data_IF_540364430616
#
_entry.id   IF_540364430616
#
_cell.length_a   1.000
_cell.length_b   1.000
_cell.length_c   1.000
_cell.angle_alpha   90.00
_cell.angle_beta   90.00
_cell.angle_gamma   90.00
#
_symmetry.space_group_name_H-M   'P 1'
#
loop_
_entity.id
_entity.type
_entity.pdbx_description
1 polymer ?
#
# COMPACT_ATOMS: atom_id res chain seq x y z
N UNK A 1 -10.11 -23.34 9.52
CA UNK A 1 -10.83 -22.59 9.15
C UNK A 1 -9.82 -22.23 8.30
N UNK A 2 -10.19 -21.82 7.08
CA UNK A 2 -9.26 -21.38 5.46
C UNK A 2 -8.66 -19.97 5.69
N UNK A 3 -8.09 -20.23 5.46
CA UNK A 3 -6.47 -18.76 5.28
C UNK A 3 -6.96 -17.47 4.86
N UNK A 4 -8.38 -18.04 4.00
CA UNK A 4 -8.73 -16.46 3.02
C UNK A 4 -10.32 -16.29 4.08
N UNK A 5 -10.82 -16.44 4.76
CA UNK A 5 -11.40 -16.40 5.82
C UNK A 5 -11.08 -15.09 6.44
N UNK A 6 -9.64 -14.99 7.08
CA UNK A 6 -9.00 -13.81 8.04
C UNK A 6 -8.91 -12.86 7.78
N UNK A 7 -8.36 -12.56 6.54
CA UNK A 7 -7.82 -11.55 5.43
C UNK A 7 -9.76 -11.01 5.30
N UNK A 8 -10.11 -11.22 5.00
CA UNK A 8 -11.89 -11.41 4.52
C UNK A 8 -12.21 -10.72 5.99
N UNK A 9 -11.78 -10.94 7.22
CA UNK A 9 -13.01 -10.14 8.45
C UNK A 9 -12.05 -9.06 8.88
N UNK A 10 -11.00 -8.90 8.14
CA UNK A 10 -10.23 -7.93 8.76
C UNK A 10 -9.97 -6.77 7.32
N UNK A 11 -9.94 -6.76 6.33
CA UNK A 11 -10.24 -5.66 4.97
C UNK A 11 -11.37 -5.32 5.66
N UNK A 12 -11.17 -4.04 4.93
CA UNK A 12 -12.15 -2.92 4.98
C UNK A 12 -11.96 -2.27 3.26
N UNK A 13 -13.23 -2.32 2.84
CA UNK A 13 -13.09 -1.94 1.79
C UNK A 13 -13.11 -0.38 1.71
N UNK A 14 -12.75 0.79 1.23
CA UNK A 14 -12.75 1.93 1.05
C UNK A 14 -13.54 2.46 -0.07
N UNK A 15 -13.94 3.63 0.31
CA UNK A 15 -15.21 3.99 -0.48
C UNK A 15 -14.60 4.88 -1.92
N UNK A 16 -15.23 5.85 -2.29
CA UNK A 16 -14.86 6.65 -3.48
C UNK A 16 -13.93 7.48 -3.22
N UNK A 17 -14.21 8.22 -2.03
CA UNK A 17 -13.38 9.51 -1.22
C UNK A 17 -12.10 9.19 -1.25
N UNK A 18 -11.71 7.80 -1.06
CA UNK A 18 -9.99 7.77 -1.28
C UNK A 18 -9.44 7.18 -2.13
N UNK A 19 -10.46 7.47 -3.57
CA UNK A 19 -9.61 6.94 -4.70
C UNK A 19 -10.38 9.00 -5.73
N UNK A 20 -10.69 9.23 -4.93
CA UNK A 20 -10.46 10.95 -5.28
C UNK A 20 -9.70 11.53 -4.40
N UNK A 21 -8.75 11.18 -3.14
CA UNK A 21 -8.20 11.53 -2.75
C UNK A 21 -6.38 11.32 -3.11
N UNK A 22 -6.25 9.36 -3.11
CA UNK A 22 -5.63 9.00 -3.70
C UNK A 22 -5.15 8.68 -5.54
N UNK A 23 -5.57 9.54 -6.30
CA UNK A 23 -5.64 9.00 -7.79
C UNK A 23 -4.12 8.42 -8.36
N UNK A 24 -2.75 8.76 -7.66
CA UNK A 24 -1.78 9.01 -8.45
C UNK A 24 -1.72 7.88 -8.21
N UNK A 25 -1.87 6.91 -6.79
CA UNK A 25 -1.76 5.47 -6.54
C UNK A 25 -2.66 4.58 -7.14
N UNK A 26 -3.65 4.94 -6.94
CA UNK A 26 -4.46 4.32 -7.92
C UNK A 26 -4.66 4.14 -8.99
N UNK A 27 -4.01 5.06 -9.81
CA UNK A 27 -3.64 5.07 -11.13
C UNK A 27 -2.11 4.63 -11.55
N UNK A 28 -1.06 4.55 -10.77
CA UNK A 28 0.34 3.56 -10.90
C UNK A 28 -0.08 2.14 -10.23
N UNK A 29 -1.50 1.23 -9.64
CA UNK A 29 -1.54 0.21 -9.58
C UNK A 29 -1.85 -0.23 -10.89
N UNK A 30 -2.58 1.13 -12.14
CA UNK A 30 -3.20 0.37 -12.84
C UNK A 30 -2.75 0.91 -14.40
N UNK A 31 -1.44 1.30 -14.20
CA UNK A 31 -0.72 1.79 -15.38
C UNK A 31 1.19 1.33 -15.18
N UNK A 32 1.01 0.46 -16.18
CA UNK A 32 2.31 -0.21 -16.10
C UNK A 32 2.03 -1.09 -17.25
N UNK A 33 3.66 -0.80 -18.80
CA UNK A 33 3.27 -1.65 -19.69
C UNK A 33 3.10 -2.90 -19.39
N UNK A 34 2.93 -3.38 -20.81
CA UNK A 34 2.57 -5.43 -20.63
C UNK A 34 3.45 -6.22 -20.36
N UNK A 35 4.88 -5.51 -20.08
CA UNK A 35 6.03 -6.56 -20.12
C UNK A 35 6.18 -6.38 -18.73
N UNK A 36 5.77 -5.43 -17.78
CA UNK A 36 6.09 -5.94 -16.35
C UNK A 36 4.76 -5.70 -15.75
N UNK A 37 4.67 -7.39 -14.98
CA UNK A 37 3.22 -8.16 -14.63
C UNK A 37 2.76 -6.53 -13.23
N UNK A 38 1.64 -6.24 -13.83
CA UNK A 38 0.27 -4.94 -13.13
C UNK A 38 0.56 -5.97 -11.26
N UNK A 39 1.72 -4.94 -11.02
CA UNK A 39 1.42 -5.54 -9.13
C UNK A 39 0.88 -4.14 -8.44
N UNK A 40 0.06 -4.87 -7.84
CA UNK A 40 -0.71 -4.04 -6.68
C UNK A 40 0.36 -3.46 -5.56
N UNK A 41 -0.01 -1.98 -5.23
CA UNK A 41 0.72 -1.00 -4.65
C UNK A 41 0.41 -1.32 -3.03
N UNK A 42 1.45 -1.86 -2.38
CA UNK A 42 1.01 -1.50 -0.89
C UNK A 42 1.46 -0.77 0.29
N UNK A 43 0.62 0.25 0.46
CA UNK A 43 1.32 0.92 1.46
C UNK A 43 1.27 0.28 2.95
N UNK A 44 2.38 0.19 3.33
CA UNK A 44 2.25 -0.63 5.15
C UNK A 44 3.23 0.23 6.18
N UNK A 45 2.46 0.09 7.21
CA UNK A 45 3.74 0.20 8.33
C UNK A 45 3.43 -0.65 9.33
N UNK A 46 4.36 -0.17 9.99
CA UNK A 46 4.64 -1.72 10.99
C UNK A 46 5.29 -1.31 12.45
N UNK A 47 4.93 -1.75 13.76
CA UNK A 47 5.68 -1.42 14.76
C UNK A 47 5.64 -3.39 15.72
N UNK A 48 6.26 -3.26 16.76
CA UNK A 48 6.49 -4.37 17.42
C UNK A 48 4.72 -5.11 17.41
N UNK A 49 3.85 -4.93 17.44
CA UNK A 49 2.41 -5.27 17.48
C UNK A 49 1.27 -5.26 16.49
N UNK A 50 1.49 -4.68 15.44
CA UNK A 50 0.86 -4.23 14.49
C UNK A 50 1.23 -4.47 13.56
N UNK A 51 0.90 -4.73 12.69
CA UNK A 51 1.08 -4.05 11.04
C UNK A 51 -0.61 -3.75 10.29
N UNK A 52 -0.30 -2.66 9.90
CA UNK A 52 -1.16 -1.93 8.84
C UNK A 52 -0.69 -1.85 7.45
N UNK A 53 -1.53 -2.25 6.63
CA UNK A 53 -1.72 -2.40 5.14
C UNK A 53 -3.25 -1.73 4.34
N UNK A 54 -2.46 -0.85 3.43
CA UNK A 54 -3.48 -0.46 2.23
C UNK A 54 -2.77 -1.38 0.51
N UNK A 55 -4.05 -1.85 0.36
CA UNK A 55 -3.67 -2.36 -0.74
C UNK A 55 -4.25 -1.25 -1.80
N UNK A 56 -3.81 -0.35 -3.04
CA UNK A 56 -3.99 -0.39 -4.21
C UNK A 56 -4.09 -1.40 -5.01
N UNK A 57 -5.41 -1.87 -5.64
CA UNK A 57 -5.47 -2.84 -6.58
C UNK A 57 -5.11 -2.29 -8.14
N UNK A 58 -4.74 -3.07 -8.99
CA UNK A 58 -4.80 -3.04 -10.57
C UNK A 58 -6.54 -2.95 -11.03
N UNK A 59 -7.70 -3.34 -10.39
CA UNK A 59 -8.87 -2.96 -10.44
C UNK A 59 -9.47 -1.81 -9.64
N UNK A 60 -8.99 -0.98 -9.29
CA UNK A 60 -9.29 0.20 -8.56
C UNK A 60 -9.76 -0.06 -6.99
N UNK A 61 -9.86 -1.01 -6.71
CA UNK A 61 -10.19 -2.03 -5.25
C UNK A 61 -9.07 -1.18 -4.61
N UNK A 62 -9.63 -0.53 -3.15
CA UNK A 62 -8.67 -0.15 -1.96
C UNK A 62 -9.51 -0.74 -0.81
N UNK A 63 -8.23 -1.34 -0.34
CA UNK A 63 -8.67 -2.03 0.88
C UNK A 63 -7.53 -1.89 1.79
N UNK A 64 -8.16 -1.47 3.68
CA UNK A 64 -7.18 -0.92 4.15
C UNK A 64 -7.29 -2.32 5.19
N UNK A 65 -6.23 -3.14 5.22
CA UNK A 65 -6.09 -4.05 6.50
C UNK A 65 -5.10 -4.04 7.76
N UNK A 66 -5.64 -4.41 9.08
CA UNK A 66 -5.16 -4.18 9.87
C UNK A 66 -5.47 -5.16 11.33
N UNK A 67 -4.10 -5.31 11.57
CA UNK A 67 -3.52 -6.90 12.52
C UNK A 67 -2.77 -7.00 13.23
N UNK A 68 -2.95 -7.54 14.67
CA UNK A 68 -1.08 -8.09 15.22
C UNK A 68 -0.60 -9.01 14.79
N UNK A 69 0.33 -9.16 14.98
CA UNK A 69 1.51 -10.21 14.86
C UNK A 69 0.81 -11.52 14.86
N UNK A 70 0.70 -11.91 16.51
CA UNK A 70 0.27 -13.15 16.35
C UNK A 70 -1.32 -13.84 15.65
N UNK A 71 -2.16 -12.95 15.01
CA UNK A 71 -3.10 -12.87 14.77
C UNK A 71 -2.80 -13.36 13.35
N UNK A 72 -1.62 -12.29 12.44
CA UNK A 72 -1.15 -13.16 11.36
C UNK A 72 -0.51 -13.82 11.09
N UNK A 73 0.08 -14.49 12.49
CA UNK A 73 1.17 -15.82 12.42
C UNK A 73 -0.04 -17.13 12.39
N UNK A 74 -0.50 -17.19 12.89
CA UNK A 74 -1.97 -17.96 13.17
C UNK A 74 -2.79 -18.43 12.14
N UNK A 75 -3.03 -17.64 11.17
CA UNK A 75 -4.52 -17.37 10.28
C UNK A 75 -3.99 -16.85 9.03
N UNK A 76 -2.86 -15.94 8.45
CA UNK A 76 -2.55 -15.30 7.32
C UNK A 76 -0.70 -15.20 6.85
N UNK A 77 0.39 -15.99 8.03
CA UNK A 77 1.02 -15.96 7.22
C UNK A 77 1.26 -16.04 5.79
N UNK A 78 1.14 -17.23 5.13
CA UNK A 78 1.34 -17.78 4.20
C UNK A 78 0.20 -16.63 3.11
N UNK A 79 -0.49 -15.98 3.29
CA UNK A 79 -1.06 -15.00 2.33
C UNK A 79 -0.07 -13.68 2.10
N UNK A 80 0.52 -13.38 3.59
CA UNK A 80 1.43 -12.58 4.25
C UNK A 80 2.96 -12.54 3.46
N UNK A 81 3.11 -13.72 2.91
CA UNK A 81 4.22 -14.44 2.04
C UNK A 81 4.37 -14.04 1.26
N UNK A 82 2.83 -14.48 0.49
CA UNK A 82 2.82 -14.05 -1.49
C UNK A 82 2.80 -12.28 -1.15
N UNK A 83 1.87 -11.57 -0.34
CA UNK A 83 2.01 -10.06 -0.72
C UNK A 83 3.28 -9.67 -0.74
N UNK A 84 4.10 -10.04 0.60
CA UNK A 84 5.51 -9.73 0.20
C UNK A 84 6.43 -9.89 -0.82
N UNK A 85 6.10 -10.97 -1.83
CA UNK A 85 6.93 -11.11 -2.93
C UNK A 85 6.26 -10.60 -3.96
N UNK A 86 4.80 -10.51 -4.37
CA UNK A 86 4.02 -10.29 -6.06
C UNK A 86 3.68 -8.78 -5.92
N UNK A 87 3.63 -7.61 -5.04
CA UNK A 87 3.40 -6.43 -4.74
C UNK A 87 4.21 -5.70 -4.51
N UNK A 88 4.57 -4.45 -4.91
CA UNK A 88 4.98 -4.00 -4.90
C UNK A 88 5.26 -2.30 -3.20
N UNK A 89 6.21 -2.46 -2.44
CA UNK A 89 5.59 -2.07 -1.12
C UNK A 89 6.48 -0.54 -1.12
N UNK A 90 5.81 -0.19 -0.29
CA UNK A 90 6.12 1.07 0.85
C UNK A 90 6.00 1.27 1.96
N UNK A 91 7.41 1.31 2.43
CA UNK A 91 7.19 1.40 4.35
C UNK A 91 7.52 2.70 4.53
N UNK A 92 7.46 4.01 5.53
CA UNK A 92 7.66 4.71 6.19
C UNK A 92 8.98 5.31 6.23
N UNK A 93 10.20 4.12 6.46
CA UNK A 93 11.30 4.67 7.15
C UNK A 93 11.87 2.85 6.96
N UNK A 94 12.96 2.76 7.17
CA UNK A 94 13.89 1.61 7.53
C UNK A 94 13.80 0.70 8.61
N UNK A 95 13.32 1.66 9.64
CA UNK A 95 12.59 0.39 11.26
C UNK A 95 12.15 0.01 10.90
N UNK A 96 10.87 0.37 10.22
CA UNK A 96 9.57 -0.32 10.21
C UNK A 96 9.57 -1.59 9.12
N UNK A 97 11.04 -1.65 8.12
CA UNK A 97 11.42 -2.79 7.64
C UNK A 97 11.86 -3.92 8.10
N UNK A 98 12.72 -3.35 8.83
CA UNK A 98 13.81 -4.07 10.04
C UNK A 98 12.51 -4.87 11.30
N UNK A 99 11.81 -4.10 11.33
CA UNK A 99 10.39 -5.07 12.26
C UNK A 99 9.06 -6.17 11.38
N UNK A 100 9.34 -5.10 10.11
CA UNK A 100 8.69 -6.31 9.08
C UNK A 100 9.55 -7.55 8.81
N UNK A 101 11.02 -7.81 8.93
CA UNK A 101 11.54 -8.53 8.12
C UNK A 101 11.75 -9.60 9.34
N UNK A 102 11.64 -8.85 10.43
CA UNK A 102 11.83 -10.12 12.22
C UNK A 102 10.28 -10.70 12.26
N UNK A 103 8.97 -10.54 11.97
CA UNK A 103 8.21 -10.64 12.10
C UNK A 103 7.67 -11.25 10.77
N UNK A 104 8.17 -11.56 9.85
CA UNK A 104 7.94 -12.24 8.30
C UNK A 104 9.02 -12.34 7.70
N UNK A 105 9.59 -11.39 6.71
CA UNK A 105 10.23 -11.37 5.49
C UNK A 105 10.25 -9.81 5.00
N UNK A 106 11.42 -9.63 4.56
CA UNK A 106 11.32 -8.09 3.73
C UNK A 106 10.92 -8.30 2.47
N UNK A 107 10.00 -7.58 1.87
CA UNK A 107 9.19 -7.37 0.91
C UNK A 107 10.50 -7.70 -0.82
N UNK A 108 10.03 -8.19 -1.80
CA UNK A 108 10.77 -8.40 -2.79
C UNK A 108 11.35 -6.73 -3.82
N UNK A 109 10.08 -5.86 -3.70
CA UNK A 109 10.12 -4.53 -4.58
C UNK A 109 10.08 -3.65 -3.13
N UNK A 110 10.81 -2.87 -2.45
CA UNK A 110 10.73 -2.17 -1.44
C UNK A 110 11.09 -1.08 -1.70
N UNK A 111 9.95 0.11 -1.23
CA UNK A 111 10.19 1.59 -1.62
C UNK A 111 10.14 2.41 0.24
N UNK A 112 10.80 3.40 0.13
CA UNK A 112 11.02 4.16 1.55
C UNK A 112 9.70 5.24 1.09
N UNK A 113 9.49 5.86 1.95
CA UNK A 113 8.51 7.22 2.34
C UNK A 113 9.73 8.57 2.60
N UNK A 114 11.00 7.62 3.37
CA UNK A 114 11.58 8.28 4.18
C UNK A 114 10.76 8.84 5.40
N UNK A 115 10.15 8.95 5.81
CA UNK A 115 9.10 9.55 7.17
C UNK A 115 9.21 8.51 8.53
N UNK A 116 8.89 9.19 9.56
CA UNK A 116 8.59 8.58 10.80
C UNK A 116 6.96 8.06 11.04
N UNK A 117 6.68 7.42 11.61
CA UNK A 117 5.21 7.40 11.72
C UNK A 117 4.72 7.95 13.14
N UNK A 118 4.69 8.49 13.40
CA UNK A 118 4.24 9.12 15.03
C UNK A 118 3.00 8.28 15.46
N UNK A 119 3.07 7.61 16.56
CA UNK A 119 1.88 7.01 17.26
C UNK A 119 1.67 5.78 16.30
N UNK A 120 2.51 5.61 15.85
CA UNK A 120 2.53 4.15 15.09
C UNK A 120 1.55 3.69 13.55
N UNK A 121 1.53 2.30 13.80
CA UNK A 121 0.78 1.72 11.86
C UNK A 121 -0.83 2.44 12.62
N UNK A 122 -1.28 1.93 13.60
CA UNK A 122 -3.11 1.97 13.87
C UNK A 122 -3.17 3.16 13.81
N UNK A 123 -3.15 4.61 14.38
CA UNK A 123 -2.59 6.13 14.20
C UNK A 123 -3.45 6.79 12.78
N UNK A 124 -4.70 6.32 12.34
CA UNK A 124 -4.91 6.44 11.22
C UNK A 124 -4.88 8.02 10.53
N UNK A 125 -4.67 9.42 11.66
CA UNK A 125 -4.66 10.57 11.02
C UNK A 125 -2.84 10.41 10.35
N UNK A 126 -2.00 9.70 11.59
CA UNK A 126 -0.77 9.75 11.03
C UNK A 126 -0.49 9.35 9.77
N UNK A 127 -0.81 8.17 9.70
CA UNK A 127 -0.86 7.34 8.57
C UNK A 127 -1.59 7.78 7.35
N UNK A 128 -2.23 8.73 7.18
CA UNK A 128 -3.42 9.19 6.43
C UNK A 128 -1.98 10.49 5.48
N UNK A 129 -1.06 11.05 6.33
CA UNK A 129 -0.17 11.83 5.96
C UNK A 129 0.84 11.25 5.69
N UNK A 130 1.34 9.86 6.15
CA UNK A 130 2.34 9.23 5.22
C UNK A 130 1.96 8.35 3.48
N UNK A 131 0.25 8.34 3.58
CA UNK A 131 -0.13 7.80 2.27
C UNK A 131 0.15 9.13 1.47
N UNK A 132 -0.53 10.17 1.59
CA UNK A 132 -0.25 11.66 1.02
C UNK A 132 1.53 11.40 0.39
N UNK A 133 2.12 11.69 1.35
CA UNK A 133 3.82 11.53 0.55
C UNK A 133 4.23 10.16 -0.24
N UNK A 134 3.14 9.29 -0.27
CA UNK A 134 3.47 8.15 -1.07
C UNK A 134 2.52 8.72 -2.97
N UNK A 135 1.67 9.22 -1.92
CA UNK A 135 0.57 9.68 -3.56
C UNK A 135 1.43 10.90 -4.49
N UNK A 136 2.16 11.89 -3.68
CA UNK A 136 2.98 12.61 -4.33
C UNK A 136 4.27 12.29 -5.21
N UNK A 137 4.63 11.37 -4.46
CA UNK A 137 6.04 10.11 -5.32
C UNK A 137 5.19 9.99 -6.60
N UNK A 138 3.76 9.39 -6.48
CA UNK A 138 3.22 9.07 -7.85
C UNK A 138 2.67 10.38 -8.81
N UNK A 139 2.37 11.18 -8.28
CA UNK A 139 1.88 12.52 -8.86
C UNK A 139 3.32 13.71 -9.99
N UNK A 140 4.39 12.50 -9.04
CA UNK A 140 5.29 13.50 -10.38
C UNK A 140 6.03 12.50 -11.36
N UNK A 141 5.61 11.63 -10.86
CA UNK A 141 5.36 10.43 -12.07
C UNK A 141 5.18 10.87 -13.39
N UNK A 142 6.10 11.31 -14.81
CA UNK A 142 5.28 12.20 -15.83
C UNK A 142 4.19 10.72 -16.24
N UNK A 143 4.21 9.50 -16.93
CA UNK A 143 3.35 9.05 -17.34
C UNK A 143 2.12 9.20 -16.34
N UNK A 144 1.86 9.02 -15.31
CA UNK A 144 0.87 9.44 -14.06
C UNK A 144 0.30 10.77 -14.33
N UNK A 145 1.55 12.03 -14.39
CA UNK A 145 0.94 13.32 -13.97
C UNK A 145 0.21 13.19 -15.65
N UNK A 146 0.82 13.31 -16.95
CA UNK A 146 0.03 12.92 -18.04
C UNK A 146 -1.38 12.80 -18.10
N UNK A 147 -1.52 11.58 -17.39
CA UNK A 147 -2.95 11.00 -17.31
C UNK A 147 -4.03 11.86 -16.40
N UNK A 148 -3.54 12.44 -15.03
CA UNK A 148 -4.04 13.24 -13.92
C UNK A 148 -3.88 14.48 -14.99
N UNK A 149 -3.48 14.60 -15.26
CA UNK A 149 -3.79 16.68 -15.83
C UNK A 149 -3.28 16.89 -17.01
N UNK A 150 -3.91 16.27 -18.15
CA UNK A 150 -4.06 16.30 -19.53
C UNK A 150 -3.80 17.45 -19.96
N UNK A 151 -2.47 17.81 -20.71
CA UNK A 151 -2.60 19.49 -21.59
C UNK A 151 -4.02 19.44 -22.18
N UNK A 152 -4.20 20.62 -21.52
CA UNK A 152 -5.04 21.33 -21.83
C UNK A 152 -4.43 21.43 -23.37
N UNK A 153 -4.09 20.49 -24.25
CA UNK A 153 -3.81 21.54 -26.19
C UNK A 153 -5.15 22.36 -26.36
N UNK A 154 -5.12 23.56 -26.04
CA UNK A 154 -6.01 24.27 -26.96
C UNK A 154 -6.96 23.99 -27.58
N UNK A 155 -7.87 24.44 -27.24
CA UNK A 155 -9.45 24.18 -27.90
C UNK A 155 -9.05 25.40 -28.45
N UNK A 156 -8.63 26.04 -30.01
CA UNK A 156 -8.24 27.14 -30.93
C UNK A 156 -9.45 26.56 -32.07
#
# INVERSE_FOLDING_TARGET
>A
MSLNSFFLKRAVARDANWQVSYPALALASSIDPVDERRKQIVVAAADDAHLRMIFFSTLGAILDFEATWPEIEQSAGGWLAFTLRWNRWWLPNRDTAAVLAEHASAPTDLRFAHRSLEGGPTNTPSFRLYLDVVEQHYRRDEAISRVLFPRLELLV
#
